data_IF_020069075737
#
_entry.id   IF_020069075737
#
_cell.length_a   1.000
_cell.length_b   1.000
_cell.length_c   1.000
_cell.angle_alpha   90.00
_cell.angle_beta   90.00
_cell.angle_gamma   90.00
#
_symmetry.space_group_name_H-M   'P 1'
#
loop_
_entity.id
_entity.type
_entity.pdbx_description
1 polymer ?
#
# COMPACT_ATOMS: atom_id res chain seq x y z
N UNK A 1 -12.62 22.37 9.86
CA UNK A 1 -12.85 23.97 9.90
C UNK A 1 -11.12 24.87 9.86
N UNK A 2 -9.97 24.04 10.30
CA UNK A 2 -8.93 24.76 10.62
C UNK A 2 -8.11 24.57 9.26
N UNK A 3 -8.27 23.07 8.98
CA UNK A 3 -7.40 22.74 7.43
C UNK A 3 -6.27 21.82 8.24
N UNK A 4 -5.19 21.28 6.75
CA UNK A 4 -4.07 20.64 7.68
C UNK A 4 -2.98 21.68 7.51
N UNK A 5 -1.93 21.15 8.62
CA UNK A 5 -0.95 21.76 8.33
C UNK A 5 0.29 21.61 7.26
N UNK A 6 1.00 23.05 7.58
CA UNK A 6 1.91 22.64 6.21
C UNK A 6 2.86 21.50 6.34
N UNK A 7 3.41 20.82 7.67
CA UNK A 7 3.76 19.60 7.92
C UNK A 7 3.37 18.43 7.20
N UNK A 8 1.83 18.70 8.07
CA UNK A 8 0.66 17.35 7.31
C UNK A 8 0.82 17.33 5.84
N UNK A 9 0.77 18.95 4.94
CA UNK A 9 0.49 18.80 3.67
C UNK A 9 1.93 18.08 3.10
N UNK A 10 3.45 18.30 3.23
CA UNK A 10 4.35 18.32 3.17
C UNK A 10 4.58 16.93 3.48
N UNK A 11 4.09 16.21 4.28
CA UNK A 11 4.33 14.48 4.66
C UNK A 11 3.36 13.64 3.81
N UNK A 12 2.20 14.05 3.97
CA UNK A 12 1.18 13.86 2.64
C UNK A 12 1.62 13.88 0.97
N UNK A 13 2.43 14.92 0.54
CA UNK A 13 2.57 15.13 -0.73
C UNK A 13 3.70 14.17 -0.85
N UNK A 14 4.78 14.03 0.24
CA UNK A 14 6.15 13.28 -0.32
C UNK A 14 5.58 11.78 -0.15
N UNK A 15 4.68 11.36 0.47
CA UNK A 15 4.31 9.52 0.77
C UNK A 15 3.47 9.29 -0.87
N UNK A 16 2.60 10.59 -1.38
CA UNK A 16 1.47 10.00 -2.16
C UNK A 16 2.78 10.24 -3.67
N UNK A 17 3.34 11.29 -3.81
CA UNK A 17 4.66 10.90 -4.68
C UNK A 17 5.27 9.69 -4.88
N UNK A 18 6.27 9.02 -3.59
CA UNK A 18 6.46 8.24 -3.40
C UNK A 18 5.78 6.57 -3.86
N UNK A 19 4.20 6.70 -3.25
CA UNK A 19 3.69 5.80 -4.21
C UNK A 19 3.69 5.58 -4.80
N UNK A 20 3.12 7.13 -6.10
CA UNK A 20 3.45 6.74 -7.39
C UNK A 20 4.60 6.64 -8.28
N UNK A 21 5.72 6.98 -7.61
CA UNK A 21 7.19 6.46 -8.39
C UNK A 21 6.96 4.63 -7.79
N UNK A 22 6.46 4.15 -7.21
CA UNK A 22 6.97 2.67 -6.85
C UNK A 22 5.89 2.26 -7.61
N UNK A 23 4.73 2.90 -8.23
CA UNK A 23 3.39 2.19 -9.00
C UNK A 23 3.74 2.03 -10.09
N UNK A 24 4.43 2.95 -11.11
CA UNK A 24 5.06 3.14 -12.80
C UNK A 24 6.06 2.23 -12.71
N UNK A 25 7.28 1.64 -11.81
CA UNK A 25 7.80 0.59 -11.86
C UNK A 25 7.11 -0.47 -12.80
N UNK A 26 5.82 -1.07 -12.20
CA UNK A 26 5.18 -1.69 -12.98
C UNK A 26 4.72 -1.17 -14.54
N UNK A 27 4.74 -2.45 -15.37
CA UNK A 27 4.13 -2.15 -16.91
C UNK A 27 2.59 -2.32 -17.24
N UNK A 28 2.50 -3.44 -16.10
CA UNK A 28 1.27 -3.98 -16.52
C UNK A 28 0.76 -4.24 -15.14
N UNK A 29 -0.99 -4.88 -14.98
CA UNK A 29 -1.19 -4.86 -13.46
C UNK A 29 -1.57 -4.18 -13.05
N UNK A 30 -2.65 -4.06 -11.73
CA UNK A 30 -3.79 -3.45 -11.09
C UNK A 30 -2.46 -2.07 -10.83
N UNK A 31 -2.56 -1.11 -11.27
CA UNK A 31 -2.06 0.08 -10.76
C UNK A 31 -0.39 0.40 -11.22
N UNK A 32 -0.19 -0.33 -12.45
CA UNK A 32 0.99 -0.17 -13.32
C UNK A 32 0.84 1.43 -14.33
N UNK A 33 1.88 1.36 -15.17
CA UNK A 33 2.24 2.74 -16.02
C UNK A 33 0.96 2.33 -17.24
N UNK A 34 0.69 1.41 -17.56
CA UNK A 34 -0.84 0.70 -18.63
C UNK A 34 -1.65 1.40 -17.92
N UNK A 35 -2.30 1.11 -16.67
CA UNK A 35 -3.40 1.42 -15.87
C UNK A 35 -3.16 2.71 -15.92
N UNK A 36 -2.86 3.75 -15.63
CA UNK A 36 -2.32 5.02 -15.30
C UNK A 36 -2.65 5.87 -16.48
N UNK A 37 -2.29 5.85 -17.85
CA UNK A 37 -2.62 5.52 -18.95
C UNK A 37 -3.73 5.19 -19.62
N UNK A 38 -4.38 4.58 -19.23
CA UNK A 38 -5.62 4.04 -19.39
C UNK A 38 -6.62 4.77 -19.23
N UNK A 39 -6.31 4.73 -17.78
CA UNK A 39 -7.30 5.92 -17.07
C UNK A 39 -7.22 7.14 -17.40
N UNK A 40 -6.05 7.75 -17.49
CA UNK A 40 -6.07 8.99 -18.15
C UNK A 40 -6.60 8.99 -19.22
N UNK A 41 -6.57 8.39 -20.33
CA UNK A 41 -7.45 8.47 -21.85
C UNK A 41 -8.92 8.69 -21.76
N UNK A 42 -9.44 7.55 -20.85
CA UNK A 42 -10.88 6.71 -20.51
C UNK A 42 -11.26 8.00 -20.25
N UNK A 43 -11.04 8.04 -18.62
CA UNK A 43 -11.73 9.42 -18.41
C UNK A 43 -11.58 10.77 -18.45
N UNK A 44 -10.11 11.24 -19.04
CA UNK A 44 -10.07 12.68 -19.52
C UNK A 44 -9.76 12.79 -20.59
N UNK A 45 -9.75 11.75 -21.45
CA UNK A 45 -9.35 11.86 -23.10
C UNK A 45 -8.49 12.31 -23.34
N UNK A 46 -7.18 11.66 -22.31
CA UNK A 46 -5.68 13.13 -22.57
C UNK A 46 -5.00 11.51 -21.64
N UNK A 47 -4.07 10.60 -22.55
CA UNK A 47 -3.22 9.65 -21.68
C UNK A 47 -2.41 10.56 -20.67
N UNK A 48 -1.85 11.71 -20.63
CA UNK A 48 -0.56 12.11 -20.08
C UNK A 48 -1.21 12.88 -18.99
N UNK A 49 -2.96 12.89 -18.45
CA UNK A 49 -3.52 13.44 -17.62
C UNK A 49 -2.64 13.41 -15.66
N UNK A 50 -2.36 12.39 -15.84
CA UNK A 50 -1.19 11.94 -14.74
C UNK A 50 -0.07 13.36 -14.62
N UNK A 51 0.08 14.13 -15.93
CA UNK A 51 0.72 14.88 -14.61
C UNK A 51 0.20 16.48 -14.38
N UNK A 52 -0.92 16.44 -14.49
CA UNK A 52 -1.72 17.47 -14.40
C UNK A 52 -2.12 17.44 -12.56
N UNK A 53 -2.38 15.82 -12.07
CA UNK A 53 -2.31 15.03 -11.06
C UNK A 53 -1.02 15.52 -10.25
N UNK A 54 -0.24 14.92 -10.92
CA UNK A 54 1.56 15.36 -10.44
C UNK A 54 1.60 17.12 -9.90
N UNK A 55 1.33 17.75 -10.72
CA UNK A 55 1.40 19.34 -10.67
C UNK A 55 0.26 19.60 -9.39
N UNK A 56 -1.32 19.36 -9.60
CA UNK A 56 -1.34 19.38 -8.60
C UNK A 56 -1.40 19.40 -7.22
N UNK A 57 -0.76 17.83 -7.02
CA UNK A 57 -0.10 17.06 -5.54
C UNK A 57 1.08 18.42 -5.39
N UNK A 58 2.21 18.65 -6.03
CA UNK A 58 3.17 19.82 -6.11
C UNK A 58 2.54 20.75 -5.49
N UNK A 59 1.52 21.76 -6.04
CA UNK A 59 1.12 22.99 -5.72
C UNK A 59 0.13 23.01 -4.38
N UNK A 60 -0.03 21.76 -3.53
CA UNK A 60 -0.99 21.52 -2.89
C UNK A 60 -0.45 22.83 -1.21
N UNK A 61 -1.30 23.58 -1.33
CA UNK A 61 -1.17 23.88 0.38
C UNK A 61 -2.46 23.83 1.26
N UNK A 62 -2.06 24.09 2.50
CA UNK A 62 -3.12 24.47 3.58
C UNK A 62 -4.23 24.62 3.19
N UNK A 63 -3.98 26.60 2.82
CA UNK A 63 -4.92 27.43 2.05
C UNK A 63 -5.55 26.74 1.40
N UNK A 64 -5.38 26.13 -0.03
CA UNK A 64 -6.10 25.64 -0.92
C UNK A 64 -6.96 24.52 -0.76
N UNK A 65 -6.43 23.32 -0.06
CA UNK A 65 -6.63 22.14 0.28
C UNK A 65 -7.99 22.81 1.93
N UNK A 66 -7.71 23.75 2.39
CA UNK A 66 -8.96 24.08 3.46
C UNK A 66 -10.63 24.85 2.68
N UNK A 67 -9.33 25.73 1.60
CA UNK A 67 -10.54 26.32 0.33
C UNK A 67 -11.17 24.98 -0.69
N UNK A 68 -10.87 23.84 -1.01
CA UNK A 68 -11.82 23.13 -1.19
C UNK A 68 -12.59 22.30 -0.23
N UNK A 69 -11.97 22.42 0.82
CA UNK A 69 -12.48 21.24 1.65
C UNK A 69 -14.06 21.88 2.14
N UNK A 70 -14.11 23.64 2.04
CA UNK A 70 -15.12 23.92 3.00
C UNK A 70 -16.02 24.35 1.21
N UNK A 71 -15.55 24.32 0.36
CA UNK A 71 -16.41 24.25 -0.73
C UNK A 71 -17.29 22.64 -0.99
N UNK A 72 -16.30 21.73 -0.54
CA UNK A 72 -16.85 20.37 -1.06
C UNK A 72 -17.84 19.81 0.43
N UNK A 73 -17.15 19.64 1.58
CA UNK A 73 -17.57 19.28 2.14
C UNK A 73 -17.94 20.09 3.78
N UNK A 74 -18.69 21.05 3.43
CA UNK A 74 -18.73 22.70 4.06
C UNK A 74 -20.31 21.74 4.86
N UNK A 75 -20.97 22.53 5.91
CA UNK A 75 -22.13 22.10 6.36
C UNK A 75 -23.03 23.30 4.66
N UNK A 76 -24.26 22.20 5.13
CA UNK A 76 -25.41 22.26 3.79
C UNK A 76 -24.76 21.90 2.21
N UNK A 77 -24.07 21.24 2.26
CA UNK A 77 -23.31 20.90 0.77
C UNK A 77 -23.60 19.23 0.80
N UNK A 78 -24.89 19.29 1.05
CA UNK A 78 -25.30 17.77 0.27
C UNK A 78 -24.26 16.18 1.22
N UNK A 79 -23.59 16.71 2.51
CA UNK A 79 -23.21 15.59 3.31
C UNK A 79 -23.92 14.85 3.69
N UNK A 80 -23.79 13.43 3.76
CA UNK A 80 -25.01 12.48 4.25
C UNK A 80 -24.04 11.92 5.55
N UNK A 81 -24.37 11.74 7.26
CA UNK A 81 -23.48 11.32 8.09
C UNK A 81 -24.25 9.93 8.50
N UNK A 82 -23.37 8.52 8.59
CA UNK A 82 -24.08 7.72 9.00
C UNK A 82 -23.18 7.58 10.20
N UNK A 83 -23.95 7.30 11.43
CA UNK A 83 -24.02 6.80 12.43
C UNK A 83 -23.75 5.39 12.73
N UNK A 84 -23.14 4.32 12.70
CA UNK A 84 -23.33 3.09 13.96
C UNK A 84 -22.53 2.67 14.52
N UNK A 85 -23.49 2.62 15.54
CA UNK A 85 -23.27 2.21 17.36
C UNK A 85 -23.35 1.19 17.75
N UNK A 86 -22.17 0.26 17.83
CA UNK A 86 -22.63 -1.07 18.43
C UNK A 86 -23.93 -1.34 19.16
N UNK A 87 -24.57 -2.54 19.23
CA UNK A 87 -25.80 -2.98 19.35
C UNK A 87 -26.19 -4.66 19.34
N UNK A 88 -26.92 -5.07 19.94
CA UNK A 88 -27.28 -6.63 19.49
C UNK A 88 -28.11 -5.94 18.23
N UNK A 89 -27.90 -7.43 17.23
CA UNK A 89 -28.40 -7.71 15.61
C UNK A 89 -30.33 -7.62 15.88
N UNK A 90 -30.47 -6.68 15.08
CA UNK A 90 -32.21 -6.74 15.32
C UNK A 90 -31.96 -7.30 14.55
N UNK A 91 -32.98 -8.16 14.15
CA UNK A 91 -33.45 -9.29 12.99
C UNK A 91 -34.27 -8.38 12.29
N UNK A 92 -33.43 -7.59 11.13
CA UNK A 92 -35.07 -6.78 10.10
C UNK A 92 -36.13 -8.21 10.00
N UNK A 93 -36.89 -7.42 9.79
CA UNK A 93 -37.94 -8.61 9.10
C UNK A 93 -37.75 -8.83 7.32
N UNK A 94 -36.80 -9.44 7.30
CA UNK A 94 -36.96 -9.72 6.03
C UNK A 94 -37.98 -9.18 5.00
N UNK A 95 -38.01 -7.95 4.76
CA UNK A 95 -39.20 -7.37 3.61
C UNK A 95 -39.22 -8.65 2.57
N UNK A 96 -40.63 -8.41 2.57
CA UNK A 96 -40.93 -9.69 1.76
C UNK A 96 -40.72 -9.75 -0.03
N UNK A 97 -39.94 -10.88 0.04
CA UNK A 97 -38.98 -10.59 -1.09
C UNK A 97 -39.75 -10.01 -2.63
N UNK A 98 -39.68 -8.67 -2.84
CA UNK A 98 -39.95 -8.07 -3.72
C UNK A 98 -39.59 -8.75 -4.82
N UNK A 99 -40.15 -9.92 -5.65
CA UNK A 99 -39.50 -10.83 -6.90
C UNK A 99 -39.34 -9.57 -7.41
N UNK A 100 -37.69 -9.46 -7.78
CA UNK A 100 -37.54 -8.73 -9.23
C UNK A 100 -38.20 -8.72 -9.97
N UNK A 101 -38.78 -7.61 -10.70
CA UNK A 101 -39.57 -7.92 -12.01
C UNK A 101 -38.81 -8.26 -13.24
N UNK A 102 -39.75 -9.41 -13.93
CA UNK A 102 -38.71 -10.27 -15.26
C UNK A 102 -37.65 -8.98 -15.67
N UNK A 103 -36.17 -9.35 -15.43
CA UNK A 103 -35.65 -8.25 -16.67
C UNK A 103 -35.50 -8.92 -17.70
N UNK A 104 -36.49 -7.69 -18.68
CA UNK A 104 -36.61 -7.99 -20.21
C UNK A 104 -35.51 -7.43 -20.51
N UNK A 105 -34.29 -8.18 -21.06
CA UNK A 105 -33.35 -7.32 -21.69
C UNK A 105 -33.56 -6.45 -22.94
N UNK A 106 -33.07 -5.22 -22.83
CA UNK A 106 -34.11 -4.08 -23.69
C UNK A 106 -33.48 -4.69 -25.24
N UNK A 107 -34.31 -4.27 -25.95
CA UNK A 107 -34.26 -4.99 -27.51
C UNK A 107 -33.23 -3.56 -27.95
N UNK A 108 -31.88 -4.22 -28.27
CA UNK A 108 -30.54 -3.73 -29.10
C UNK A 108 -31.63 -2.74 -30.00
N UNK A 109 -31.36 -1.42 -29.67
CA UNK A 109 -31.63 -0.27 -31.29
C UNK A 109 -30.90 -0.46 -32.05
N UNK A 110 -31.91 -0.63 -33.11
CA UNK A 110 -31.78 -0.97 -34.42
C UNK A 110 -30.53 -0.82 -35.67
N UNK A 111 -30.47 1.07 -34.28
CA UNK A 111 -29.04 2.07 -34.94
C UNK A 111 -27.52 1.35 -34.78
N UNK A 112 -27.37 1.00 -33.22
CA UNK A 112 -26.47 -0.12 -33.04
C UNK A 112 -26.06 -1.03 -34.07
N UNK A 113 -25.13 -0.81 -34.70
CA UNK A 113 -24.91 -1.78 -36.21
C UNK A 113 -23.23 -2.33 -35.62
N UNK A 114 -23.30 -3.44 -35.10
CA UNK A 114 -21.92 -3.94 -34.77
C UNK A 114 -20.73 -4.01 -36.23
N UNK A 115 -19.35 -3.20 -35.80
CA UNK A 115 -18.62 -3.52 -37.11
C UNK A 115 -18.00 -4.58 -37.25
N UNK A 116 -17.75 -4.77 -38.00
CA UNK A 116 -17.51 -6.02 -38.68
C UNK A 116 -16.02 -5.96 -37.92
N UNK A 117 -15.21 -6.76 -37.27
CA UNK A 117 -13.69 -6.88 -36.50
C UNK A 117 -12.92 -7.31 -37.71
N UNK A 118 -11.85 -6.19 -38.29
CA UNK A 118 -10.57 -6.50 -38.95
C UNK A 118 -10.07 -7.63 -38.67
N UNK A 119 -9.80 -7.95 -37.06
CA UNK A 119 -9.38 -9.11 -36.28
C UNK A 119 -9.78 -10.39 -36.56
N UNK A 120 -9.08 -10.99 -37.74
CA UNK A 120 -9.44 -12.76 -37.69
C UNK A 120 -9.01 -13.88 -36.65
N UNK A 121 -9.92 -13.79 -35.47
CA UNK A 121 -9.61 -14.68 -34.37
C UNK A 121 -10.23 -16.50 -34.67
N UNK A 122 -10.44 -16.65 -35.96
CA UNK A 122 -10.47 -18.07 -35.97
C UNK A 122 -9.22 -18.92 -35.95
N UNK A 123 -8.51 -18.48 -35.78
CA UNK A 123 -7.40 -19.04 -35.28
C UNK A 123 -6.59 -19.22 -34.08
N UNK A 124 -7.66 -18.55 -33.05
CA UNK A 124 -7.65 -18.66 -31.34
C UNK A 124 -6.58 -17.26 -31.37
N UNK A 125 -6.38 -17.25 -30.04
CA UNK A 125 -5.43 -16.20 -29.13
C UNK A 125 -4.09 -16.32 -30.40
N UNK A 126 -3.39 -15.45 -30.75
CA UNK A 126 -1.46 -15.22 -31.30
C UNK A 126 -0.96 -15.76 -29.95
N UNK A 127 0.01 -17.21 -30.39
CA UNK A 127 0.51 -17.64 -28.72
C UNK A 127 2.10 -17.02 -29.52
N UNK A 128 2.94 -16.52 -28.66
CA UNK A 128 4.23 -16.25 -29.05
C UNK A 128 5.08 -17.95 -29.39
N UNK A 129 6.10 -17.36 -30.63
CA UNK A 129 6.28 -18.47 -31.10
C UNK A 129 8.06 -19.08 -30.12
N UNK A 130 8.13 -17.41 -29.79
CA UNK A 130 9.44 -17.84 -29.03
C UNK A 130 9.10 -17.15 -27.70
N UNK A 131 10.27 -17.83 -26.64
CA UNK A 131 9.75 -16.71 -25.86
C UNK A 131 11.86 -15.79 -24.93
N UNK A 132 11.29 -14.37 -24.82
CA UNK A 132 12.49 -13.69 -24.66
C UNK A 132 13.11 -14.53 -23.51
N UNK A 133 14.36 -14.44 -24.04
CA UNK A 133 15.49 -14.89 -22.72
C UNK A 133 15.30 -14.21 -21.54
N UNK A 134 15.10 -14.29 -20.48
CA UNK A 134 15.18 -14.10 -18.74
C UNK A 134 16.57 -13.80 -18.60
N UNK A 135 17.01 -12.66 -18.45
CA UNK A 135 18.25 -11.78 -18.03
C UNK A 135 17.83 -11.12 -17.06
N UNK A 136 18.74 -11.98 -15.82
CA UNK A 136 18.62 -11.20 -14.46
C UNK A 136 19.71 -10.09 -14.47
N UNK A 137 19.55 -8.87 -13.48
CA UNK A 137 20.57 -8.20 -13.22
C UNK A 137 22.20 -8.58 -12.65
N UNK A 138 23.10 -7.96 -12.95
CA UNK A 138 24.22 -8.70 -12.48
C UNK A 138 24.31 -8.19 -11.00
N UNK A 139 24.65 -9.96 -10.63
CA UNK A 139 25.00 -9.28 -9.17
C UNK A 139 26.03 -8.90 -8.58
N UNK A 140 26.29 -8.35 -7.62
CA UNK A 140 27.85 -7.84 -6.90
C UNK A 140 27.80 -8.48 -5.62
N UNK A 141 28.39 -9.05 -4.96
CA UNK A 141 28.45 -9.98 -3.71
C UNK A 141 29.31 -8.96 -2.89
N UNK A 142 29.25 -8.73 -1.69
CA UNK A 142 30.50 -8.17 -0.40
C UNK A 142 30.34 -8.96 0.73
N UNK A 143 30.85 -8.56 1.75
CA UNK A 143 30.55 -9.36 3.43
C UNK A 143 31.40 -8.15 3.93
N UNK A 144 30.43 -7.69 5.15
CA UNK A 144 30.69 -6.81 5.98
C UNK A 144 31.82 -7.39 6.90
N UNK A 145 32.39 -6.29 7.96
CA UNK A 145 33.56 -6.96 8.75
C UNK A 145 32.61 -7.88 10.03
N UNK A 146 31.57 -7.45 9.78
CA UNK A 146 31.07 -8.71 10.90
C UNK A 146 30.48 -10.00 10.37
N UNK A 147 30.98 -10.21 9.16
CA UNK A 147 30.21 -11.53 8.31
C UNK A 147 29.22 -11.48 7.51
N UNK A 148 28.10 -10.21 7.72
CA UNK A 148 27.43 -10.89 7.00
C UNK A 148 27.45 -10.33 5.50
N UNK A 149 26.56 -11.29 4.82
CA UNK A 149 26.73 -11.31 3.19
C UNK A 149 25.75 -9.95 2.68
N UNK A 150 26.17 -9.35 1.54
CA UNK A 150 25.62 -8.62 0.92
C UNK A 150 25.43 -8.89 -0.73
N UNK A 151 24.37 -8.76 -1.08
CA UNK A 151 24.14 -8.98 -2.34
C UNK A 151 23.47 -7.77 -3.01
N UNK A 152 23.87 -7.06 -3.97
CA UNK A 152 23.45 -5.59 -4.72
C UNK A 152 23.12 -6.13 -6.10
N UNK A 153 21.89 -5.76 -6.62
CA UNK A 153 21.39 -5.92 -7.77
C UNK A 153 21.27 -4.57 -8.55
N UNK A 154 21.66 -3.61 -8.96
CA UNK A 154 21.65 -2.53 -9.91
C UNK A 154 20.17 -2.24 -10.68
N UNK A 155 19.40 -1.82 -10.81
CA UNK A 155 18.13 -1.08 -11.50
C UNK A 155 18.21 0.13 -11.23
N UNK A 156 18.09 0.80 -12.60
CA UNK A 156 18.18 2.40 -12.68
C UNK A 156 16.57 3.20 -13.13
N UNK A 157 15.74 2.25 -13.50
CA UNK A 157 14.17 2.50 -13.91
C UNK A 157 13.20 3.39 -13.61
N UNK A 158 14.03 3.26 -11.80
CA UNK A 158 13.15 4.42 -10.88
C UNK A 158 14.36 4.86 -9.93
N UNK A 159 13.95 5.98 -9.22
CA UNK A 159 14.52 6.00 -8.38
C UNK A 159 14.62 5.77 -6.95
N UNK A 160 14.39 4.36 -6.57
CA UNK A 160 13.73 3.76 -5.13
C UNK A 160 15.36 2.64 -4.85
N UNK A 161 15.32 2.38 -3.95
CA UNK A 161 16.54 1.49 -3.23
C UNK A 161 16.01 1.11 -2.15
N UNK A 162 15.81 -0.15 -2.53
CA UNK A 162 14.95 -1.36 -1.73
C UNK A 162 15.69 -1.90 -0.62
N UNK A 163 15.79 -2.60 -0.08
CA UNK A 163 16.83 -3.11 0.90
C UNK A 163 15.44 -4.55 2.16
N UNK A 164 16.40 -5.56 2.25
CA UNK A 164 16.00 -6.29 2.78
C UNK A 164 17.25 -6.74 3.83
N UNK A 165 16.90 -6.90 5.20
CA UNK A 165 17.79 -7.65 5.62
C UNK A 165 16.63 -8.98 6.52
N UNK A 166 17.99 -10.20 6.18
CA UNK A 166 17.35 -11.50 6.70
C UNK A 166 17.83 -12.34 7.52
N UNK A 167 17.47 -12.87 8.25
CA UNK A 167 17.83 -13.50 9.14
C UNK A 167 17.17 -14.84 9.36
N UNK A 168 18.36 -15.75 9.95
CA UNK A 168 17.64 -16.93 10.70
C UNK A 168 16.81 -17.07 11.45
N UNK A 169 15.26 -17.61 12.10
CA UNK A 169 14.73 -17.43 13.25
C UNK A 169 13.47 -17.14 12.52
N UNK A 170 12.23 -18.11 12.65
CA UNK A 170 10.95 -17.50 12.26
C UNK A 170 10.07 -17.88 12.93
N UNK A 171 8.90 -18.22 13.08
CA UNK A 171 8.27 -18.80 13.93
C UNK A 171 8.01 -20.71 14.20
N UNK A 172 8.94 -20.99 13.43
CA UNK A 172 9.19 -22.29 13.88
C UNK A 172 10.24 -22.41 14.91
N UNK A 173 11.16 -21.80 15.41
CA UNK A 173 11.91 -21.56 16.16
C UNK A 173 11.34 -20.76 17.66
N UNK A 174 9.96 -20.37 17.59
CA UNK A 174 9.38 -20.54 18.90
C UNK A 174 9.59 -21.50 19.86
N UNK A 175 9.97 -20.77 20.82
CA UNK A 175 9.39 -21.63 22.07
C UNK A 175 7.82 -22.59 21.80
N UNK A 176 7.45 -23.84 22.17
CA UNK A 176 6.74 -24.32 22.31
C UNK A 176 5.15 -24.02 22.90
N UNK A 177 5.78 -23.27 24.66
CA UNK A 177 4.87 -22.53 25.16
C UNK A 177 4.77 -20.90 24.89
N UNK A 178 4.91 -20.34 23.91
CA UNK A 178 4.99 -18.82 23.39
C UNK A 178 4.51 -18.97 21.36
N UNK A 179 3.83 -19.85 21.08
CA UNK A 179 4.06 -19.80 19.46
C UNK A 179 3.52 -18.31 19.13
N UNK A 180 3.93 -17.66 18.00
CA UNK A 180 3.69 -16.19 17.67
C UNK A 180 4.50 -15.65 18.18
N UNK A 181 5.64 -15.85 19.18
CA UNK A 181 6.40 -14.96 19.66
C UNK A 181 7.34 -13.84 18.56
N UNK A 182 7.68 -14.72 17.82
CA UNK A 182 8.88 -14.06 16.18
C UNK A 182 7.67 -12.79 15.73
N UNK A 183 6.70 -13.73 15.58
CA UNK A 183 5.93 -12.50 14.52
C UNK A 183 5.28 -10.82 15.53
N UNK A 184 5.03 -11.83 16.81
CA UNK A 184 4.71 -10.48 17.41
C UNK A 184 5.91 -9.81 17.61
N UNK A 185 6.93 -10.02 17.87
CA UNK A 185 8.36 -9.38 18.27
C UNK A 185 8.83 -8.67 16.98
N UNK A 186 8.36 -8.94 15.67
CA UNK A 186 8.85 -8.35 14.43
C UNK A 186 7.51 -7.23 14.24
N UNK A 187 6.18 -7.44 14.57
CA UNK A 187 5.30 -6.35 14.72
C UNK A 187 5.15 -5.35 15.39
N UNK A 188 6.36 -5.62 16.26
CA UNK A 188 6.56 -4.05 17.31
C UNK A 188 8.15 -3.34 16.73
N UNK A 189 8.70 -3.79 15.48
CA UNK A 189 9.40 -3.02 16.03
C UNK A 189 9.85 -1.81 15.00
N UNK A 190 8.70 -1.09 14.53
CA UNK A 190 8.24 -0.06 13.82
C UNK A 190 7.13 0.43 14.87
N UNK A 191 6.93 -0.02 15.79
CA UNK A 191 5.96 0.71 17.07
C UNK A 191 7.25 1.47 17.99
N UNK A 192 8.20 2.05 17.03
CA UNK A 192 9.26 3.52 17.67
C UNK A 192 10.45 3.06 17.64
N UNK A 193 11.34 3.82 17.58
CA UNK A 193 12.70 3.78 17.27
C UNK A 193 13.94 4.86 18.11
N UNK A 194 14.52 4.41 18.80
CA UNK A 194 15.27 5.33 19.62
C UNK A 194 14.74 6.53 20.15
N UNK A 195 14.87 7.75 19.99
CA UNK A 195 13.62 8.73 20.68
C UNK A 195 12.79 9.50 19.97
N UNK A 196 12.29 8.25 19.09
CA UNK A 196 10.49 8.41 18.21
C UNK A 196 10.06 7.36 18.93
N UNK A 197 8.78 7.66 19.25
CA UNK A 197 7.21 7.00 19.30
C UNK A 197 7.10 6.56 18.46
N UNK A 198 5.96 5.50 18.61
CA UNK A 198 5.01 5.02 17.41
C UNK A 198 4.74 5.98 16.41
N UNK A 199 3.55 7.39 16.93
CA UNK A 199 3.37 8.25 16.03
C UNK A 199 4.49 8.81 15.22
N UNK A 200 5.82 9.58 15.96
CA UNK A 200 7.42 10.24 15.82
C UNK A 200 7.66 9.47 14.28
N UNK A 201 7.80 8.10 14.70
CA UNK A 201 8.21 7.10 13.89
C UNK A 201 7.72 6.52 12.51
N UNK A 202 6.59 6.65 12.25
CA UNK A 202 5.38 6.20 11.34
C UNK A 202 5.34 8.04 10.58
N UNK A 203 5.13 9.50 11.15
CA UNK A 203 5.46 10.52 10.48
C UNK A 203 6.80 10.78 9.85
N UNK A 204 7.97 9.71 10.55
CA UNK A 204 9.01 10.16 9.82
C UNK A 204 9.25 9.59 8.42
N UNK A 205 9.02 8.34 8.78
CA UNK A 205 8.86 7.56 7.63
C UNK A 205 7.97 8.68 6.62
N UNK A 206 6.72 8.47 6.83
CA UNK A 206 5.91 9.18 5.85
C UNK A 206 6.85 10.62 5.15
N UNK A 207 7.25 11.63 6.23
CA UNK A 207 7.83 12.58 5.57
C UNK A 207 9.55 11.98 4.75
N UNK A 208 9.58 11.25 5.16
CA UNK A 208 10.79 10.16 3.55
C UNK A 208 10.23 10.21 2.70
N UNK A 209 9.06 9.99 2.40
CA UNK A 209 8.43 8.97 1.71
C UNK A 209 9.33 7.25 1.79
N UNK A 210 9.43 6.97 3.09
CA UNK A 210 10.08 5.99 3.05
C UNK A 210 8.90 4.55 3.51
N UNK A 211 9.10 3.36 3.32
CA UNK A 211 8.06 2.05 3.50
C UNK A 211 9.51 1.24 4.26
N UNK A 212 9.20 1.16 6.06
CA UNK A 212 9.97 0.12 6.85
C UNK A 212 9.21 -0.57 7.42
N UNK A 213 9.79 -1.55 7.73
CA UNK A 213 8.56 -2.39 8.72
C UNK A 213 9.33 -4.10 8.82
N UNK A 214 8.55 -4.93 9.28
CA UNK A 214 9.41 -6.21 9.77
C UNK A 214 8.22 -7.71 9.37
N UNK A 215 9.04 -8.49 9.48
CA UNK A 215 7.72 -9.78 9.15
C UNK A 215 8.62 -11.25 9.68
N UNK A 216 8.22 -11.82 10.46
CA UNK A 216 8.44 -12.98 10.60
C UNK A 216 7.57 -14.18 9.53
N UNK A 217 8.34 -15.25 9.04
CA UNK A 217 8.21 -16.29 8.11
C UNK A 217 7.61 -17.76 8.83
N UNK A 218 7.94 -18.74 8.40
CA UNK A 218 8.27 -20.11 9.19
C UNK A 218 9.77 -20.18 9.62
N UNK A 219 10.37 -19.68 8.93
CA UNK A 219 11.81 -19.81 8.78
C UNK A 219 12.97 -18.64 9.28
N UNK A 220 12.32 -17.62 8.63
CA UNK A 220 13.26 -16.59 8.71
C UNK A 220 12.56 -15.50 9.13
N UNK A 221 12.96 -14.12 9.60
CA UNK A 221 12.69 -13.20 9.77
C UNK A 221 13.45 -11.85 8.68
N UNK A 222 12.38 -10.96 8.64
CA UNK A 222 12.88 -10.31 7.01
C UNK A 222 12.66 -8.57 7.98
N UNK A 223 13.73 -7.75 7.68
CA UNK A 223 13.73 -6.39 8.42
C UNK A 223 13.68 -5.65 6.63
N UNK A 224 12.47 -4.53 6.15
CA UNK A 224 12.92 -4.38 4.88
C UNK A 224 12.74 -2.70 5.06
N UNK A 225 13.06 -1.81 3.97
CA UNK A 225 13.54 -0.56 3.86
C UNK A 225 13.12 -0.20 1.92
N UNK A 226 12.32 0.52 1.60
CA UNK A 226 12.34 0.75 0.54
C UNK A 226 12.17 2.56 0.53
N UNK A 227 13.01 2.84 0.15
CA UNK A 227 13.07 4.59 -0.05
C UNK A 227 13.54 5.15 -0.90
N UNK A 228 13.18 6.20 -1.19
CA UNK A 228 13.62 7.19 -2.49
C UNK A 228 14.94 7.18 -2.59
N UNK A 229 16.04 7.58 -3.37
CA UNK A 229 17.47 7.60 -3.79
C UNK A 229 17.63 9.19 -3.06
N UNK A 230 16.89 9.97 -3.32
CA UNK A 230 17.28 11.53 -2.66
C UNK A 230 16.95 11.39 -0.79
N UNK A 231 16.12 10.43 -0.80
CA UNK A 231 16.34 10.49 0.73
C UNK A 231 16.75 9.13 1.68
N UNK A 232 17.87 8.67 1.08
CA UNK A 232 18.60 7.52 0.74
C UNK A 232 18.95 7.19 2.44
N UNK A 233 19.91 8.32 3.08
CA UNK A 233 20.45 8.48 3.73
C UNK A 233 20.04 8.97 4.74
N UNK A 234 19.15 9.71 5.43
CA UNK A 234 17.81 9.76 6.48
C UNK A 234 17.03 8.37 6.58
N UNK A 235 16.26 7.89 5.85
CA UNK A 235 15.83 6.63 5.76
C UNK A 235 16.60 5.59 6.06
N UNK A 236 17.91 5.26 5.80
CA UNK A 236 18.92 4.42 6.12
C UNK A 236 18.98 4.65 7.90
N UNK A 237 18.88 5.71 8.64
CA UNK A 237 19.51 5.86 9.40
C UNK A 237 18.29 5.64 10.76
N UNK A 238 16.64 5.79 9.62
CA UNK A 238 15.34 5.37 10.76
C UNK A 238 15.43 3.83 10.53
N UNK A 239 15.50 3.07 9.27
CA UNK A 239 15.64 1.82 9.79
C UNK A 239 16.73 1.26 10.18
N UNK A 240 18.09 1.59 10.52
CA UNK A 240 19.13 0.72 11.59
C UNK A 240 18.66 1.65 13.02
N UNK A 241 17.94 2.81 13.42
CA UNK A 241 17.14 2.77 14.72
C UNK A 241 16.07 2.03 14.95
N UNK A 242 15.39 1.18 14.34
CA UNK A 242 14.49 0.03 14.20
C UNK A 242 14.74 -1.02 14.30
N UNK A 243 16.21 -1.51 13.96
CA UNK A 243 17.23 -2.71 13.88
C UNK A 243 17.70 -2.62 15.47
N UNK A 244 18.42 -1.43 15.98
CA UNK A 244 19.42 -1.52 16.90
C UNK A 244 19.08 -0.67 18.29
N UNK A 245 18.04 -0.25 18.43
CA UNK A 245 17.05 0.49 19.45
C UNK A 245 15.77 0.51 19.25
N UNK A 246 15.11 -0.43 19.28
CA UNK A 246 13.55 -0.60 19.01
C UNK A 246 13.16 0.11 21.10
N UNK A 247 11.65 0.78 20.45
CA UNK A 247 11.37 0.85 21.90
C UNK A 247 10.88 -0.01 22.75
N UNK A 248 9.81 -1.56 22.13
CA UNK A 248 9.39 -1.85 22.94
C UNK A 248 8.75 -1.34 24.20
N UNK A 249 8.13 -0.27 24.32
CA UNK A 249 6.70 0.80 25.28
C UNK A 249 5.83 -0.90 25.51
N UNK A 250 5.80 -0.52 26.82
CA UNK A 250 4.73 -1.47 27.28
C UNK A 250 3.11 -1.09 27.15
N UNK A 251 3.13 0.44 26.61
CA UNK A 251 1.49 0.38 26.17
C UNK A 251 1.52 0.15 24.98
N UNK A 252 2.63 -0.06 23.96
CA UNK A 252 2.28 0.21 22.47
C UNK A 252 2.31 -2.10 22.41
N UNK A 253 3.01 -2.76 23.01
CA UNK A 253 2.71 -4.41 23.33
C UNK A 253 1.65 -4.39 23.95
N UNK A 254 0.97 -3.85 24.79
CA UNK A 254 -0.43 -3.86 24.95
C UNK A 254 -1.53 -3.91 24.20
N UNK A 255 -1.13 -2.66 23.29
CA UNK A 255 -2.24 -2.22 22.54
C UNK A 255 -2.19 -3.11 21.32
N UNK A 256 -1.00 -3.19 20.60
CA UNK A 256 -0.68 -4.64 19.40
C UNK A 256 -1.16 -5.89 19.77
N UNK A 257 -0.90 -6.42 21.12
CA UNK A 257 -1.70 -7.89 21.55
C UNK A 257 -2.97 -7.62 21.61
N UNK A 258 -3.84 -6.56 22.12
CA UNK A 258 -5.07 -6.84 22.28
C UNK A 258 -5.70 -6.46 20.63
N UNK A 259 -4.95 -5.61 19.68
CA UNK A 259 -5.51 -5.78 18.08
C UNK A 259 -5.38 -7.16 17.80
N UNK A 260 -3.88 -8.00 17.89
CA UNK A 260 -3.90 -9.36 17.19
C UNK A 260 -4.79 -10.47 18.49
N UNK A 261 -5.52 -10.29 19.42
CA UNK A 261 -6.37 -10.81 19.69
C UNK A 261 -7.66 -10.68 19.39
N UNK A 262 -8.13 -9.47 18.93
CA UNK A 262 -8.92 -9.08 18.31
C UNK A 262 -9.25 -9.65 17.05
N UNK A 263 -8.22 -9.60 16.74
CA UNK A 263 -8.23 -10.45 14.70
C UNK A 263 -8.38 -12.13 14.77
N UNK A 264 -7.59 -12.62 16.13
CA UNK A 264 -8.02 -13.86 15.99
C UNK A 264 -9.07 -14.11 16.12
N UNK A 265 -9.73 -13.67 17.41
CA UNK A 265 -11.36 -13.40 17.53
C UNK A 265 -12.31 -13.42 15.93
N UNK A 266 -11.99 -12.28 15.53
CA UNK A 266 -12.83 -12.38 13.95
C UNK A 266 -12.52 -13.37 13.17
N UNK A 267 -11.06 -13.40 12.77
CA UNK A 267 -10.93 -14.93 11.54
C UNK A 267 -11.64 -16.07 12.21
N UNK A 268 -11.82 -16.55 13.99
CA UNK A 268 -12.22 -17.78 14.29
C UNK A 268 -14.26 -17.42 13.90
N UNK A 269 -14.73 -16.25 14.25
CA UNK A 269 -16.09 -16.13 13.61
C UNK A 269 -16.00 -15.67 12.32
N UNK A 270 -15.57 -15.66 11.15
CA UNK A 270 -15.30 -15.88 9.69
C UNK A 270 -15.87 -17.21 9.55
N UNK A 271 -17.53 -17.82 8.54
CA UNK A 271 -16.97 -18.76 8.64
C UNK A 271 -16.52 -19.71 7.36
N UNK A 272 -15.48 -18.93 6.78
CA UNK A 272 -14.03 -19.22 5.65
C UNK A 272 -12.88 -18.94 5.95
N UNK A 273 -13.20 -18.74 7.33
CA UNK A 273 -11.74 -18.94 8.29
C UNK A 273 -10.89 -19.81 9.22
#
# INVERSE_FOLDING_TARGET
KDGPSADEVTRNRTATEAGWIRGVERIGGFGGKADALAECAVFMGNPGCFRDSLKTLAEATPENLRASGNAWLGAGKGSHTLVVNPGKRVAIAEDATVKPAPFNTPKVDAKYKTTASTVNRSKGVPMPTSFPKLVFPAQQHATLRNGTKVILAERHDIPVVQMSYDFRGGTAADPADKPGMANFAMGLLDEGAGDLDALAFADRAQALGATVGANAGLDSGSVYLSALKQNLEPSMALYADMLRKPRFEQADIDRVRGQWIAGIKQEKANPNG
#
